data_IF_600023186913
#
_entry.id   IF_600023186913
#
_cell.length_a   1.000
_cell.length_b   1.000
_cell.length_c   1.000
_cell.angle_alpha   90.00
_cell.angle_beta   90.00
_cell.angle_gamma   90.00
#
_symmetry.space_group_name_H-M   'P 1'
#
loop_
_entity.id
_entity.type
_entity.pdbx_description
1 polymer ?
#
# COMPACT_ATOMS: atom_id res chain seq x y z
N UNK A 1 2.41 0.62 -20.32
CA UNK A 1 2.74 2.21 -19.32
C UNK A 1 4.63 2.53 -19.09
N UNK A 2 5.24 1.00 -18.98
CA UNK A 2 6.80 1.51 -19.07
C UNK A 2 7.40 1.71 -20.48
N UNK A 3 6.81 1.04 -21.82
CA UNK A 3 7.03 1.27 -22.81
C UNK A 3 6.79 3.42 -22.94
N UNK A 4 5.79 3.37 -22.47
CA UNK A 4 5.67 5.03 -23.23
C UNK A 4 5.82 6.09 -22.30
N UNK A 5 6.48 5.33 -20.59
CA UNK A 5 7.42 6.27 -20.15
C UNK A 5 8.81 6.59 -20.53
N UNK A 6 9.59 5.64 -21.33
CA UNK A 6 10.70 6.05 -22.41
C UNK A 6 10.24 6.90 -22.90
N UNK A 7 9.41 7.49 -23.88
CA UNK A 7 9.35 8.56 -24.61
C UNK A 7 9.26 9.76 -23.83
N UNK A 8 9.53 9.43 -22.20
CA UNK A 8 9.86 10.97 -21.41
C UNK A 8 10.60 10.20 -20.69
N UNK A 9 12.21 10.13 -20.56
CA UNK A 9 12.83 9.34 -19.65
C UNK A 9 13.40 10.32 -18.55
N UNK A 10 13.35 12.05 -19.28
CA UNK A 10 13.39 13.26 -17.95
C UNK A 10 12.46 13.32 -16.56
N UNK A 11 11.60 12.91 -16.98
CA UNK A 11 10.30 12.62 -15.90
C UNK A 11 10.18 11.71 -15.13
N UNK A 12 10.50 10.22 -15.80
CA UNK A 12 10.86 9.24 -15.03
C UNK A 12 12.03 9.29 -14.19
N UNK A 13 13.22 9.78 -14.83
CA UNK A 13 14.26 10.19 -13.71
C UNK A 13 14.00 11.26 -12.55
N UNK A 14 13.06 11.78 -12.75
CA UNK A 14 12.87 12.98 -12.23
C UNK A 14 12.11 12.20 -10.98
N UNK A 15 10.88 11.85 -11.29
CA UNK A 15 10.35 10.82 -10.08
C UNK A 15 11.25 9.93 -9.39
N UNK A 16 11.95 9.09 -10.13
CA UNK A 16 12.56 8.55 -9.18
C UNK A 16 14.07 9.31 -8.51
N UNK A 17 14.62 10.36 -8.81
CA UNK A 17 14.71 11.14 -7.48
C UNK A 17 13.83 12.12 -6.55
N UNK A 18 13.01 12.24 -7.33
CA UNK A 18 11.51 12.55 -5.74
C UNK A 18 11.79 11.84 -5.14
N UNK A 19 10.93 10.16 -5.61
CA UNK A 19 10.86 9.24 -4.43
C UNK A 19 12.16 8.96 -3.59
N UNK A 20 13.12 8.91 -3.18
CA UNK A 20 14.07 8.51 -3.17
C UNK A 20 14.47 9.62 -1.88
N UNK A 21 13.75 11.20 -1.86
CA UNK A 21 13.46 11.75 -0.78
C UNK A 21 12.82 11.38 0.25
N UNK A 22 11.55 10.58 -0.36
CA UNK A 22 10.38 10.58 0.76
C UNK A 22 10.74 9.68 2.02
N UNK A 23 11.66 9.13 2.24
CA UNK A 23 11.94 8.41 3.42
C UNK A 23 13.13 8.40 3.47
N UNK A 24 13.76 9.16 4.77
CA UNK A 24 14.98 9.72 5.18
C UNK A 24 14.90 8.15 5.91
N UNK A 25 15.99 7.31 6.23
CA UNK A 25 16.28 6.12 7.03
C UNK A 25 17.01 6.84 8.15
N UNK A 26 16.68 6.55 9.35
CA UNK A 26 16.84 7.17 10.66
C UNK A 26 17.76 5.80 11.66
N UNK A 27 17.13 4.75 11.96
CA UNK A 27 17.14 3.25 12.44
C UNK A 27 16.74 2.02 11.71
N UNK A 28 17.30 1.12 12.39
CA UNK A 28 17.25 -0.32 11.84
C UNK A 28 16.43 -0.62 12.92
N UNK A 29 15.33 -1.90 12.88
CA UNK A 29 14.91 -2.69 13.76
C UNK A 29 15.63 -4.06 13.87
N UNK A 30 15.45 -4.09 14.96
CA UNK A 30 15.54 -6.19 15.03
C UNK A 30 14.55 -6.42 14.33
N UNK A 31 14.69 -8.11 14.05
CA UNK A 31 13.66 -8.86 13.60
C UNK A 31 13.90 -10.75 14.18
N UNK A 32 12.66 -10.84 14.89
CA UNK A 32 12.30 -12.02 14.72
C UNK A 32 11.42 -13.06 14.73
N UNK A 33 11.49 -14.27 13.61
CA UNK A 33 10.26 -15.07 13.06
C UNK A 33 10.33 -16.03 13.54
N UNK A 34 9.02 -16.66 13.54
CA UNK A 34 8.50 -18.07 13.80
C UNK A 34 7.98 -18.64 12.37
N UNK A 35 8.70 -19.22 12.26
CA UNK A 35 8.06 -19.83 10.15
C UNK A 35 7.37 -21.23 10.22
N UNK A 36 6.50 -21.52 9.27
CA UNK A 36 5.76 -22.19 9.73
C UNK A 36 4.93 -22.60 8.18
N UNK A 37 4.33 -24.21 7.51
CA UNK A 37 3.79 -23.77 6.70
C UNK A 37 2.62 -23.75 6.27
N UNK A 38 1.53 -24.29 7.19
CA UNK A 38 0.31 -23.62 8.10
C UNK A 38 0.56 -21.93 8.49
N UNK A 39 -0.69 -21.52 8.69
CA UNK A 39 -1.19 -19.81 9.03
C UNK A 39 -1.21 -20.29 10.55
N UNK A 40 -0.66 -19.61 12.02
CA UNK A 40 -0.35 -19.77 13.26
C UNK A 40 -1.25 -18.76 13.36
N UNK A 41 -2.63 -19.15 13.78
CA UNK A 41 -3.91 -17.91 14.70
C UNK A 41 -3.16 -16.96 15.65
N UNK A 42 -3.36 -15.91 15.65
CA UNK A 42 -2.83 -14.45 16.55
C UNK A 42 -3.38 -15.57 17.81
N UNK A 43 -4.03 -15.79 18.27
CA UNK A 43 -4.42 -17.00 19.70
C UNK A 43 -3.59 -17.35 19.64
N UNK A 44 -2.41 -17.70 19.41
CA UNK A 44 -1.60 -19.04 19.73
C UNK A 44 -0.14 -18.81 19.57
N UNK A 45 0.00 -16.87 19.10
CA UNK A 45 1.27 -16.55 18.94
C UNK A 45 2.17 -16.95 19.79
N UNK A 46 1.66 -16.51 21.24
CA UNK A 46 2.80 -16.67 22.55
C UNK A 46 3.25 -17.89 22.17
N UNK A 47 2.55 -19.32 21.79
CA UNK A 47 3.49 -20.60 21.99
C UNK A 47 4.38 -21.06 20.85
N UNK A 48 4.55 -19.88 19.92
CA UNK A 48 5.23 -19.87 18.87
C UNK A 48 6.84 -19.62 18.98
N UNK A 49 7.60 -20.54 18.61
CA UNK A 49 8.84 -20.29 18.89
C UNK A 49 9.40 -19.17 17.68
N UNK A 50 10.02 -18.00 18.16
CA UNK A 50 10.55 -16.78 17.45
C UNK A 50 12.41 -17.31 17.93
N UNK A 51 12.99 -16.77 16.41
CA UNK A 51 14.24 -17.17 16.44
C UNK A 51 14.75 -15.86 15.74
N UNK A 52 15.96 -15.19 16.00
CA UNK A 52 16.52 -13.90 15.31
C UNK A 52 16.72 -14.41 13.67
N UNK A 53 16.00 -12.97 13.29
CA UNK A 53 15.98 -13.04 11.84
C UNK A 53 16.41 -11.81 11.37
N UNK A 54 17.75 -12.31 9.98
CA UNK A 54 18.36 -11.36 9.49
C UNK A 54 17.91 -11.13 8.13
N UNK A 55 17.99 -9.83 7.71
CA UNK A 55 17.70 -9.06 6.25
C UNK A 55 18.82 -9.73 5.32
N UNK A 56 17.84 -10.49 4.46
CA UNK A 56 18.63 -11.49 3.06
C UNK A 56 18.30 -12.88 3.48
N UNK A 57 17.71 -13.10 4.51
CA UNK A 57 17.72 -14.69 5.19
C UNK A 57 16.11 -15.17 4.56
N UNK A 58 16.12 -16.08 3.78
CA UNK A 58 14.68 -16.84 2.92
C UNK A 58 14.26 -17.23 4.42
N UNK A 59 13.11 -16.98 3.89
CA UNK A 59 12.13 -17.66 4.89
C UNK A 59 11.13 -18.18 4.29
N UNK A 60 10.34 -18.68 3.03
CA UNK A 60 9.70 -19.38 2.55
C UNK A 60 9.50 -19.21 0.83
N UNK A 61 8.77 -19.92 0.46
CA UNK A 61 8.20 -20.40 -0.72
C UNK A 61 6.95 -20.60 -1.24
N UNK A 62 6.57 -20.87 -2.22
CA UNK A 62 4.84 -21.03 -2.10
C UNK A 62 3.82 -21.33 -1.29
N UNK A 63 2.84 -20.37 -0.77
CA UNK A 63 1.98 -20.75 0.42
C UNK A 63 2.69 -20.82 1.65
N UNK A 64 3.80 -20.65 1.82
CA UNK A 64 4.77 -20.69 3.09
C UNK A 64 3.88 -19.79 3.59
N UNK A 65 4.33 -19.66 5.59
CA UNK A 65 3.60 -18.46 5.90
C UNK A 65 4.70 -18.41 7.29
N UNK A 66 4.78 -17.28 8.21
CA UNK A 66 5.87 -16.64 8.81
C UNK A 66 5.14 -15.53 9.81
N UNK A 67 5.51 -15.40 11.15
CA UNK A 67 5.18 -14.37 12.14
C UNK A 67 6.73 -13.92 12.22
N UNK A 68 6.72 -12.35 11.81
CA UNK A 68 7.84 -11.35 11.94
C UNK A 68 7.35 -10.29 13.21
N UNK A 69 8.45 -10.43 14.16
CA UNK A 69 8.56 -9.46 14.92
C UNK A 69 9.88 -8.60 14.97
N UNK A 70 9.12 -7.14 14.85
CA UNK A 70 10.41 -5.92 14.90
C UNK A 70 9.99 -4.92 15.78
N UNK A 71 11.30 -4.84 16.42
CA UNK A 71 11.39 -4.18 17.69
C UNK A 71 12.67 -3.21 17.23
N UNK A 72 12.41 -1.95 18.07
CA UNK A 72 13.55 -0.64 17.59
C UNK A 72 12.90 0.26 18.70
N UNK A 73 13.91 1.21 17.93
CA UNK A 73 13.50 2.75 19.47
C UNK A 73 13.88 3.68 18.21
N UNK A 74 13.01 4.91 18.33
CA UNK A 74 12.96 6.01 17.57
C UNK A 74 13.93 7.10 18.04
N UNK A 75 14.68 7.40 17.52
CA UNK A 75 15.76 8.30 17.73
C UNK A 75 15.54 9.66 18.53
N UNK A 76 16.32 10.06 19.29
CA UNK A 76 15.89 11.65 20.30
C UNK A 76 15.73 12.56 19.25
N UNK A 77 16.56 12.53 18.05
CA UNK A 77 16.62 13.42 17.46
C UNK A 77 15.70 13.71 16.26
N UNK A 78 14.65 12.36 16.69
CA UNK A 78 13.39 12.67 15.66
C UNK A 78 12.20 13.00 16.63
N UNK A 79 12.15 13.79 17.34
CA UNK A 79 11.57 14.45 17.57
C UNK A 79 10.56 15.76 17.29
N UNK A 80 8.94 15.69 17.13
CA UNK A 80 8.09 16.29 16.11
C UNK A 80 8.03 15.90 14.37
N UNK A 81 8.97 14.14 13.96
CA UNK A 81 9.04 14.07 12.67
C UNK A 81 8.01 13.17 12.97
N UNK A 82 7.30 13.07 11.48
CA UNK A 82 6.36 12.21 10.57
C UNK A 82 7.63 10.42 11.23
N UNK A 83 6.63 9.70 11.54
CA UNK A 83 7.83 8.14 11.48
C UNK A 83 6.98 7.05 10.98
N UNK A 84 7.50 6.31 10.15
CA UNK A 84 7.14 4.99 9.60
C UNK A 84 8.06 4.33 9.79
N UNK A 85 7.51 2.82 9.84
CA UNK A 85 8.26 1.86 9.64
C UNK A 85 8.24 1.23 8.03
N UNK A 86 9.91 0.86 7.65
CA UNK A 86 9.34 0.29 6.12
C UNK A 86 9.88 -1.07 6.49
N UNK A 87 8.94 -1.85 5.90
CA UNK A 87 9.13 -3.31 6.24
C UNK A 87 8.79 -3.84 4.51
N UNK A 88 9.54 -4.79 4.19
CA UNK A 88 9.41 -5.60 3.32
C UNK A 88 10.02 -7.17 3.48
N UNK A 89 9.09 -8.05 3.10
CA UNK A 89 8.79 -9.20 3.43
C UNK A 89 9.24 -9.98 2.08
N UNK A 90 8.98 -9.56 0.88
CA UNK A 90 8.64 -10.38 -0.35
C UNK A 90 7.44 -10.86 -0.33
N UNK A 91 6.54 -11.17 0.78
CA UNK A 91 5.09 -11.37 0.85
C UNK A 91 4.28 -10.54 1.22
N UNK A 92 3.12 -11.24 1.60
CA UNK A 92 1.77 -10.01 2.32
C UNK A 92 1.86 -10.24 3.50
N UNK A 93 0.96 -8.88 4.06
CA UNK A 93 1.20 -9.65 5.48
C UNK A 93 -0.09 -8.50 6.46
N UNK A 94 -0.14 -8.77 7.24
CA UNK A 94 -0.88 -7.45 8.61
C UNK A 94 -0.20 -7.44 9.43
N UNK A 95 0.20 -6.18 9.53
CA UNK A 95 0.44 -5.79 10.65
C UNK A 95 0.02 -5.07 12.23
N UNK A 96 0.11 -5.83 12.88
CA UNK A 96 -0.18 -5.45 14.35
C UNK A 96 1.05 -4.39 14.86
N UNK A 97 0.52 -3.58 15.91
CA UNK A 97 1.33 -2.53 16.67
C UNK A 97 0.21 -2.51 18.01
N UNK A 98 0.66 -2.52 19.13
CA UNK A 98 0.47 -2.70 20.30
C UNK A 98 -1.25 -4.08 20.80
N UNK A 99 -0.50 -4.75 19.58
CA UNK A 99 -1.44 -6.15 19.47
C UNK A 99 -2.68 -5.62 18.59
N UNK A 100 -3.01 -4.57 17.95
CA UNK A 100 -3.88 -4.15 17.24
C UNK A 100 -3.89 -4.40 15.94
N UNK A 101 -4.68 -4.56 14.86
CA UNK A 101 -4.28 -5.06 13.20
C UNK A 101 -4.31 -3.16 12.96
N UNK A 102 -3.02 -2.66 12.62
CA UNK A 102 -3.20 -1.70 12.05
C UNK A 102 -3.80 -1.69 10.23
N UNK A 103 -2.49 -1.97 9.28
CA UNK A 103 -3.05 -2.25 7.91
C UNK A 103 -2.50 -3.47 7.31
N UNK A 104 -2.95 -3.54 5.99
CA UNK A 104 -2.07 -4.98 5.40
C UNK A 104 -0.61 -4.32 4.73
N UNK A 105 0.38 -5.25 4.49
CA UNK A 105 1.36 -5.27 4.09
C UNK A 105 1.47 -5.77 2.43
N UNK A 106 1.47 -5.66 1.35
CA UNK A 106 1.16 -6.32 -0.33
C UNK A 106 3.07 -6.93 -0.82
N UNK A 107 2.53 -7.54 -1.00
CA UNK A 107 3.67 -8.68 -2.03
C UNK A 107 4.72 -7.38 -2.85
N UNK A 108 5.79 -7.17 -2.86
CA UNK A 108 6.62 -6.56 -3.65
C UNK A 108 7.48 -7.58 -4.51
N UNK A 109 7.34 -8.24 -5.29
CA UNK A 109 8.11 -8.76 -6.46
C UNK A 109 9.11 -7.89 -6.69
N UNK A 110 10.50 -7.89 -7.31
CA UNK A 110 11.51 -7.49 -7.64
C UNK A 110 10.82 -7.03 -9.26
N UNK A 111 10.80 -5.68 -9.61
CA UNK A 111 10.18 -5.62 -10.79
C UNK A 111 10.83 -3.95 -11.25
N UNK A 112 10.85 -3.03 -11.45
CA UNK A 112 11.45 -2.10 -12.21
C UNK A 112 10.18 -1.16 -13.11
N UNK A 113 8.99 -1.64 -11.23
CA UNK A 113 7.75 -0.77 -11.99
C UNK A 113 7.40 0.25 -11.36
N UNK A 114 8.20 1.59 -12.53
CA UNK A 114 8.28 2.92 -11.72
C UNK A 114 7.13 3.75 -11.50
N UNK A 115 5.92 3.17 -12.70
CA UNK A 115 5.08 3.76 -13.32
C UNK A 115 3.88 3.33 -13.03
N UNK A 116 3.59 1.97 -12.74
CA UNK A 116 2.72 1.41 -12.28
C UNK A 116 3.16 2.00 -10.11
N UNK A 117 2.03 2.40 -9.43
CA UNK A 117 2.27 2.35 -7.98
C UNK A 117 2.41 1.72 -7.21
N UNK A 118 1.92 0.28 -7.39
CA UNK A 118 1.93 -0.86 -7.70
C UNK A 118 3.07 -1.93 -6.59
N UNK A 119 4.40 -0.77 -6.24
CA UNK A 119 4.87 -1.21 -5.36
C UNK A 119 4.09 -1.42 -4.10
N UNK A 120 3.59 -2.67 -3.93
CA UNK A 120 2.99 -2.98 -2.56
C UNK A 120 3.06 -1.74 -1.51
N UNK A 121 1.91 -1.74 -0.83
CA UNK A 121 2.22 -1.02 0.59
C UNK A 121 3.50 -1.93 1.52
N UNK A 122 4.31 -1.12 1.76
CA UNK A 122 5.55 -1.30 2.83
C UNK A 122 6.31 -0.36 3.74
N UNK A 123 5.22 0.80 4.06
CA UNK A 123 5.26 1.26 4.87
C UNK A 123 3.97 1.29 5.77
N UNK A 124 4.36 1.01 7.07
CA UNK A 124 3.51 1.36 7.90
C UNK A 124 3.91 2.86 8.69
N UNK A 125 2.95 3.47 8.97
CA UNK A 125 2.51 4.86 9.88
C UNK A 125 2.60 4.31 11.11
N UNK A 126 3.90 5.04 11.86
CA UNK A 126 3.84 5.01 13.25
C UNK A 126 2.99 6.20 13.72
N UNK A 127 4.07 7.36 13.80
CA UNK A 127 3.68 8.41 14.43
C UNK A 127 3.40 9.30 13.80
N UNK A 128 2.62 10.66 13.96
CA UNK A 128 2.61 11.62 12.99
C UNK A 128 3.68 12.78 13.45
N UNK A 129 3.63 12.46 14.91
CA UNK A 129 4.88 13.79 15.63
C UNK A 129 5.19 13.10 16.64
N UNK A 130 6.45 11.99 16.56
CA UNK A 130 7.10 11.50 17.35
C UNK A 130 7.88 12.43 18.42
N UNK A 131 7.61 11.89 19.59
CA UNK A 131 8.68 12.32 21.05
C UNK A 131 10.18 12.45 21.06
N UNK A 132 10.58 11.35 20.39
CA UNK A 132 12.06 10.53 20.77
C UNK A 132 11.96 9.85 21.60
N UNK A 133 12.74 8.60 21.65
CA UNK A 133 12.89 7.29 22.15
C UNK A 133 12.01 6.48 22.51
N UNK A 134 10.73 6.72 21.48
CA UNK A 134 9.62 5.52 21.67
C UNK A 134 10.46 4.05 21.16
N UNK A 135 9.93 2.68 21.88
CA UNK A 135 10.33 1.42 21.73
C UNK A 135 9.21 1.34 20.68
N UNK A 136 9.37 0.16 19.58
CA UNK A 136 8.73 -0.22 18.38
C UNK A 136 8.77 -1.27 18.64
N UNK A 137 7.41 -2.27 18.58
CA UNK A 137 6.87 -3.99 18.60
C UNK A 137 6.23 -3.94 17.44
N UNK A 138 6.59 -4.23 16.54
CA UNK A 138 5.14 -4.31 15.23
C UNK A 138 4.82 -5.97 15.26
N UNK A 139 4.15 -6.84 15.16
CA UNK A 139 4.07 -8.00 14.57
C UNK A 139 3.61 -7.67 13.13
N UNK A 140 4.18 -9.09 12.53
CA UNK A 140 3.53 -9.13 10.95
C UNK A 140 3.54 -10.73 10.69
N UNK A 141 1.63 -10.84 10.24
CA UNK A 141 1.34 -12.00 9.98
C UNK A 141 1.65 -12.08 9.01
N UNK A 142 2.66 -12.70 8.19
CA UNK A 142 3.30 -12.86 6.42
C UNK A 142 3.08 -14.28 6.01
N UNK A 143 2.45 -14.05 4.66
CA UNK A 143 2.11 -15.14 3.46
C UNK A 143 3.01 -14.82 2.21
N UNK A 144 3.61 -16.00 1.57
CA UNK A 144 3.49 -15.74 -0.08
C UNK A 144 2.95 -16.88 -0.67
N UNK A 145 2.12 -15.90 -1.54
CA UNK A 145 1.41 -16.89 -2.45
C UNK A 145 1.58 -17.24 -4.02
N UNK A 146 2.80 -17.52 -4.20
CA UNK A 146 3.57 -17.38 -5.08
C UNK A 146 3.54 -16.37 -6.03
N UNK A 147 4.68 -16.67 -7.33
CA UNK A 147 4.42 -15.69 -8.54
C UNK A 147 3.82 -16.31 -9.23
N UNK A 148 2.87 -15.60 -9.98
CA UNK A 148 1.94 -15.82 -11.40
C UNK A 148 3.55 -16.76 -12.53
N UNK A 149 3.00 -17.67 -12.72
CA UNK A 149 3.80 -18.28 -13.79
C UNK A 149 5.37 -18.75 -13.50
N UNK A 150 5.50 -19.04 -12.31
CA UNK A 150 7.02 -19.26 -11.54
C UNK A 150 6.52 -20.11 -9.96
N UNK A 151 6.63 -21.13 -10.00
CA UNK A 151 6.68 -21.96 -8.70
C UNK A 151 7.90 -21.96 -8.00
N UNK A 152 8.31 -22.29 -6.73
CA UNK A 152 9.26 -22.25 -6.22
C UNK A 152 10.24 -21.11 -5.70
N UNK A 153 9.59 -20.04 -5.95
CA UNK A 153 10.10 -18.53 -5.64
C UNK A 153 10.36 -18.67 -4.54
N UNK A 154 11.06 -18.48 -4.01
CA UNK A 154 12.18 -18.24 -2.55
C UNK A 154 12.09 -16.68 -2.51
N UNK A 155 11.41 -16.65 -1.36
CA UNK A 155 10.84 -14.71 -0.43
C UNK A 155 12.26 -14.77 0.93
N UNK A 156 12.47 -13.55 1.01
CA UNK A 156 12.98 -12.93 1.81
C UNK A 156 12.74 -11.94 2.27
N UNK A 157 13.35 -11.56 3.88
CA UNK A 157 13.39 -10.69 4.39
C UNK A 157 14.46 -8.93 3.69
N UNK A 158 13.98 -8.49 3.06
CA UNK A 158 14.66 -7.07 2.00
C UNK A 158 15.05 -5.93 3.33
N UNK A 159 14.05 -6.08 4.16
CA UNK A 159 14.09 -4.45 4.93
C UNK A 159 13.53 -4.43 6.11
N UNK A 160 13.80 -3.65 6.98
CA UNK A 160 13.23 -3.40 8.21
C UNK A 160 13.98 -2.05 8.78
N UNK A 161 13.23 -0.91 8.57
CA UNK A 161 14.01 0.23 8.50
C UNK A 161 13.24 1.18 9.39
N UNK A 162 13.08 1.64 10.28
CA UNK A 162 12.69 3.28 11.14
C UNK A 162 13.06 4.32 9.73
N UNK A 163 12.04 5.10 9.48
CA UNK A 163 12.04 6.28 8.48
C UNK A 163 11.46 7.46 9.17
N UNK A 164 12.03 8.50 8.53
CA UNK A 164 11.14 9.61 8.21
C UNK A 164 10.47 9.85 7.33
N UNK A 165 9.27 10.42 7.42
CA UNK A 165 8.30 10.57 6.34
C UNK A 165 8.38 11.77 5.91
N UNK A 166 8.68 12.37 4.71
CA UNK A 166 8.99 13.98 4.29
C UNK A 166 7.36 14.21 3.47
N UNK A 167 6.42 14.29 4.28
CA UNK A 167 5.17 14.63 3.98
C UNK A 167 5.17 15.35 2.85
N UNK A 168 5.80 16.70 2.65
CA UNK A 168 5.82 17.59 1.25
C UNK A 168 6.15 17.09 0.04
N UNK A 169 7.50 15.87 0.37
CA UNK A 169 8.08 15.43 -0.83
C UNK A 169 6.87 14.62 -1.26
N UNK A 170 6.45 13.73 -0.35
CA UNK A 170 5.49 12.57 -0.75
C UNK A 170 4.26 13.52 -1.57
N UNK A 171 3.96 14.51 -0.66
CA UNK A 171 2.40 14.97 -1.80
C UNK A 171 2.96 15.66 -2.76
N UNK A 172 3.86 16.37 -2.95
CA UNK A 172 4.57 16.38 -4.53
C UNK A 172 4.66 15.75 -5.50
N UNK A 173 5.51 14.60 -4.98
CA UNK A 173 5.51 13.09 -5.65
C UNK A 173 3.92 12.81 -6.28
N UNK A 174 3.25 12.55 -5.37
CA UNK A 174 1.51 12.27 -6.12
C UNK A 174 1.43 12.81 -7.39
N UNK A 175 1.34 14.06 -7.02
CA UNK A 175 0.71 14.96 -8.18
C UNK A 175 1.67 15.29 -9.13
N UNK A 176 3.13 14.88 -9.19
CA UNK A 176 3.94 14.70 -10.36
C UNK A 176 3.79 13.86 -10.57
N UNK A 177 3.36 12.81 -10.08
CA UNK A 177 3.16 11.02 -11.10
C UNK A 177 1.77 11.32 -11.19
N UNK A 178 0.49 12.01 -10.90
CA UNK A 178 -0.82 11.70 -11.16
C UNK A 178 -0.75 12.83 -13.11
N UNK A 179 -0.22 13.88 -12.69
CA UNK A 179 0.23 14.78 -14.11
C UNK A 179 1.07 13.82 -14.76
N UNK A 180 2.16 13.26 -14.88
CA UNK A 180 2.64 12.50 -15.57
C UNK A 180 1.96 11.17 -16.28
N UNK A 181 1.53 10.02 -15.57
CA UNK A 181 0.44 9.45 -15.63
C UNK A 181 -0.81 10.13 -16.63
N UNK A 182 -1.49 10.64 -16.58
CA UNK A 182 -2.46 11.81 -17.67
C UNK A 182 -1.76 12.11 -18.99
N UNK A 183 -0.31 12.56 -18.59
CA UNK A 183 0.45 12.98 -20.18
C UNK A 183 0.86 11.63 -20.60
N UNK A 184 1.26 10.42 -20.08
CA UNK A 184 0.89 9.43 -20.77
C UNK A 184 -0.30 8.40 -21.39
N UNK A 185 -1.54 9.19 -20.83
CA UNK A 185 -3.08 8.64 -21.07
C UNK A 185 -2.82 9.12 -22.19
N UNK A 186 -3.16 10.46 -21.93
CA UNK A 186 -3.39 11.64 -23.28
C UNK A 186 -2.42 11.43 -24.54
N UNK A 187 -1.26 11.18 -24.14
CA UNK A 187 -0.49 10.39 -25.54
C UNK A 187 -1.19 9.11 -26.36
N UNK A 188 -2.09 8.55 -26.01
CA UNK A 188 -2.66 7.44 -26.67
C UNK A 188 -3.99 7.71 -27.10
N UNK A 189 -4.65 9.20 -26.74
CA UNK A 189 -5.86 9.78 -27.79
C UNK A 189 -5.85 10.54 -28.80
N UNK A 190 -6.03 9.94 -29.43
CA UNK A 190 -5.34 11.04 -31.19
C UNK A 190 -6.71 12.19 -30.99
N UNK A 191 -7.50 12.10 -30.08
CA UNK A 191 -8.53 13.59 -30.06
C UNK A 191 -7.50 14.58 -28.87
N UNK A 192 -6.61 14.56 -28.36
CA UNK A 192 -6.02 14.93 -27.41
C UNK A 192 -5.01 15.97 -28.43
N UNK A 193 -4.96 17.55 -28.20
CA UNK A 193 -3.99 18.28 -28.94
C UNK A 193 -2.40 18.26 -28.71
N UNK A 194 -1.40 18.35 -29.18
CA UNK A 194 -0.48 18.13 -28.99
C UNK A 194 0.31 19.39 -27.65
N UNK A 195 -0.99 20.18 -28.06
CA UNK A 195 -0.97 21.55 -26.84
C UNK A 195 -1.33 21.22 -25.68
N UNK A 196 -1.89 20.65 -24.98
CA UNK A 196 -2.16 19.99 -23.81
C UNK A 196 -1.43 18.89 -23.06
N UNK A 197 -0.55 18.36 -23.78
CA UNK A 197 0.62 17.41 -23.23
C UNK A 197 1.61 18.80 -23.76
N UNK A 198 2.18 19.64 -24.23
CA UNK A 198 3.24 20.58 -24.06
C UNK A 198 2.53 21.28 -22.92
N UNK A 199 1.75 21.59 -22.53
CA UNK A 199 1.34 22.00 -21.33
C UNK A 199 1.35 21.71 -19.90
N UNK A 200 1.41 20.21 -20.54
CA UNK A 200 1.54 19.50 -18.81
C UNK A 200 3.00 19.06 -18.83
N UNK A 201 3.60 18.63 -19.53
CA UNK A 201 5.56 19.07 -19.88
C UNK A 201 5.92 20.45 -19.48
N UNK A 202 5.58 21.20 -19.72
CA UNK A 202 6.07 22.64 -19.57
C UNK A 202 5.70 22.93 -17.85
N UNK A 203 4.46 22.21 -17.50
CA UNK A 203 4.01 22.40 -16.46
C UNK A 203 4.90 21.26 -15.11
N UNK A 204 5.12 20.06 -15.38
CA UNK A 204 6.06 19.13 -14.73
C UNK A 204 7.46 19.56 -14.67
N UNK A 205 7.78 20.27 -15.84
CA UNK A 205 9.31 21.05 -15.61
C UNK A 205 9.73 22.42 -15.05
N UNK A 206 8.56 22.89 -14.75
CA UNK A 206 8.55 24.10 -13.85
C UNK A 206 8.05 23.83 -12.62
N UNK A 207 7.35 23.10 -12.19
CA UNK A 207 7.21 21.98 -11.00
C UNK A 207 8.58 21.46 -10.30
N UNK A 208 9.27 20.86 -11.57
CA UNK A 208 10.53 20.53 -10.91
C UNK A 208 11.67 21.24 -10.23
N UNK A 209 11.46 22.61 -11.00
CA UNK A 209 12.79 23.88 -10.87
C UNK A 209 12.51 24.48 -9.46
N UNK A 210 10.79 24.80 -9.35
CA UNK A 210 10.24 25.01 -7.95
C UNK A 210 10.54 23.84 -6.63
N UNK A 211 10.54 22.67 -7.16
CA UNK A 211 10.61 21.91 -5.91
C UNK A 211 12.34 21.78 -5.50
N UNK A 212 13.23 22.36 -6.22
CA UNK A 212 15.05 22.18 -6.25
C UNK A 212 14.87 23.31 -5.09
N UNK A 213 13.93 23.96 -4.74
CA UNK A 213 13.75 25.47 -3.55
C UNK A 213 13.36 25.24 -2.64
N UNK A 214 11.98 24.61 -2.89
CA UNK A 214 10.61 24.74 -2.22
C UNK A 214 9.76 23.35 -2.32
N UNK A 215 9.04 21.97 -1.60
CA UNK A 215 8.85 21.11 -2.14
C UNK A 215 7.60 21.45 -1.90
N UNK A 216 6.85 22.53 -0.62
CA UNK A 216 5.60 22.90 -0.49
C UNK A 216 4.66 24.10 -1.96
N UNK A 217 6.30 25.40 -2.52
CA UNK A 217 5.36 25.69 -3.46
C UNK A 217 5.34 25.12 -4.80
N UNK A 218 6.42 24.18 -4.91
CA UNK A 218 6.18 22.86 -6.07
C UNK A 218 4.45 22.24 -5.77
N UNK A 219 4.36 21.77 -4.71
CA UNK A 219 2.70 21.39 -5.04
C UNK A 219 1.49 22.38 -4.99
N UNK A 220 2.21 23.52 -4.29
CA UNK A 220 0.76 24.27 -4.72
C UNK A 220 0.56 24.78 -6.26
N UNK A 221 2.02 24.76 -6.77
CA UNK A 221 2.18 25.09 -7.71
C UNK A 221 1.59 23.80 -9.00
N UNK A 222 1.33 22.96 -9.00
CA UNK A 222 0.52 21.79 -9.71
C UNK A 222 -0.66 21.26 -9.11
N UNK A 223 -0.99 21.31 -7.74
CA UNK A 223 -2.55 21.69 -7.54
C UNK A 223 -3.24 22.70 -7.79
N UNK A 224 -2.61 23.83 -8.31
CA UNK A 224 -3.68 24.91 -9.15
C UNK A 224 -3.76 24.58 -10.60
N UNK A 225 -3.19 23.98 -11.46
CA UNK A 225 -3.14 22.86 -12.66
C UNK A 225 -4.04 21.93 -12.50
N UNK A 226 -4.21 21.35 -11.27
CA UNK A 226 -4.81 19.95 -11.12
C UNK A 226 -6.39 20.11 -10.87
N UNK A 227 -6.45 21.38 -10.42
CA UNK A 227 -7.83 21.70 -9.35
C UNK A 227 -8.57 22.76 -10.04
N UNK A 228 -7.75 23.10 -11.45
CA UNK A 228 -8.31 23.84 -12.50
C UNK A 228 -9.32 23.48 -13.12
N UNK A 229 -10.51 24.01 -13.37
CA UNK A 229 -11.53 23.49 -14.15
C UNK A 229 -11.37 23.03 -15.91
N UNK A 230 -11.81 21.91 -16.38
CA UNK A 230 -11.74 22.39 -17.63
C UNK A 230 -13.10 22.45 -18.24
N UNK A 231 -13.16 23.28 -18.95
CA UNK A 231 -14.02 24.19 -19.88
C UNK A 231 -14.17 23.26 -21.13
N UNK A 232 -15.40 22.05 -20.37
CA UNK A 232 -15.73 21.10 -21.15
C UNK A 232 -17.17 20.57 -20.97
N UNK A 233 -17.94 19.72 -21.51
CA UNK A 233 -19.29 19.35 -20.92
C UNK A 233 -18.51 17.63 -20.59
N UNK A 234 -17.80 18.04 -19.27
CA UNK A 234 -17.38 16.86 -18.76
C UNK A 234 -18.26 15.64 -17.96
N UNK A 235 -18.43 14.43 -18.37
CA UNK A 235 -19.06 13.42 -17.32
C UNK A 235 -18.57 13.61 -15.83
N UNK A 236 -19.24 13.63 -15.04
CA UNK A 236 -19.20 13.27 -13.70
C UNK A 236 -18.11 11.63 -13.22
N UNK A 237 -17.43 11.63 -12.98
CA UNK A 237 -16.94 11.10 -12.04
C UNK A 237 -16.63 10.44 -10.43
N UNK A 238 -17.28 9.56 -10.30
CA UNK A 238 -17.70 9.43 -8.72
C UNK A 238 -16.53 8.25 -8.55
N UNK A 239 -15.25 7.93 -7.99
CA UNK A 239 -14.24 7.36 -7.23
C UNK A 239 -14.41 6.74 -6.26
N UNK A 240 -14.65 5.17 -6.15
CA UNK A 240 -14.80 4.95 -4.94
C UNK A 240 -13.81 3.59 -4.40
N UNK A 241 -13.09 3.17 -3.71
CA UNK A 241 -12.26 2.27 -3.37
C UNK A 241 -12.94 1.11 -3.62
N UNK A 242 -12.28 0.22 -3.90
CA UNK A 242 -12.62 -1.08 -4.06
C UNK A 242 -11.55 -2.44 -4.39
N UNK A 243 -11.87 -3.70 -3.49
CA UNK A 243 -10.52 -4.53 -4.10
C UNK A 243 -11.32 -6.04 -3.93
N UNK A 244 -11.54 -6.36 -5.14
CA UNK A 244 -11.77 -8.02 -5.68
C UNK A 244 -11.53 -8.99 -5.37
N UNK A 245 -11.42 -9.89 -4.62
CA UNK A 245 -10.68 -10.56 -3.99
C UNK A 245 -11.64 -12.82 -4.40
N UNK A 246 -10.82 -13.01 -5.21
CA UNK A 246 -11.08 -14.42 -5.81
C UNK A 246 -11.11 -15.10 -4.17
N UNK A 247 -12.50 -15.97 -4.08
CA UNK A 247 -12.91 -16.49 -2.19
C UNK A 247 -11.68 -18.20 -2.56
N UNK A 248 -11.06 -18.17 -4.13
CA UNK A 248 -10.02 -19.13 -4.15
C UNK A 248 -9.69 -19.20 -5.43
N UNK A 249 -8.07 -19.27 -5.62
CA UNK A 249 -7.86 -18.87 -7.19
C UNK A 249 -6.64 -19.64 -7.08
N UNK A 250 -5.02 -18.99 -7.34
CA UNK A 250 -4.01 -19.62 -7.45
C UNK A 250 -3.60 -20.00 -6.03
N UNK A 251 -4.29 -19.39 -5.26
CA UNK A 251 -4.19 -19.85 -3.23
C UNK A 251 -5.46 -20.35 -2.88
N UNK A 252 -4.90 -21.10 -1.64
CA UNK A 252 -5.65 -21.98 -0.76
C UNK A 252 -6.60 -21.04 -0.09
N UNK A 253 -7.96 -21.51 0.27
CA UNK A 253 -8.88 -20.79 1.02
C UNK A 253 -8.29 -19.87 2.47
N UNK A 254 -7.31 -21.18 2.76
CA UNK A 254 -6.89 -20.35 4.41
C UNK A 254 -6.36 -18.95 3.50
N UNK A 255 -5.44 -18.93 2.66
CA UNK A 255 -4.80 -17.47 2.31
C UNK A 255 -5.91 -16.39 2.38
N UNK A 256 -6.93 -16.65 1.16
CA UNK A 256 -8.35 -15.75 0.96
C UNK A 256 -8.73 -15.15 2.27
N UNK A 257 -8.76 -16.18 3.56
CA UNK A 257 -9.40 -15.57 4.80
C UNK A 257 -8.44 -14.48 5.19
N UNK A 258 -6.89 -14.81 5.25
CA UNK A 258 -5.64 -13.75 5.73
C UNK A 258 -5.93 -12.35 4.20
N UNK A 259 -6.35 -12.15 3.49
CA UNK A 259 -6.90 -11.49 2.18
C UNK A 259 -7.68 -10.75 2.83
N UNK A 260 -8.79 -11.33 3.05
CA UNK A 260 -10.03 -10.56 3.88
C UNK A 260 -9.71 -9.43 4.55
N UNK A 261 -8.95 -10.22 5.94
CA UNK A 261 -8.42 -9.12 6.93
C UNK A 261 -7.71 -8.15 6.44
N UNK A 262 -6.42 -8.60 5.55
CA UNK A 262 -5.75 -7.47 5.60
C UNK A 262 -6.17 -6.61 4.39
N UNK A 263 -7.39 -6.96 4.06
CA UNK A 263 -8.01 -5.44 3.11
C UNK A 263 -9.00 -4.91 3.70
N UNK A 264 -9.67 -5.45 4.03
CA UNK A 264 -10.52 -4.34 5.17
C UNK A 264 -9.66 -3.34 6.28
N UNK A 265 -8.44 -3.90 6.58
CA UNK A 265 -7.43 -3.79 7.61
C UNK A 265 -6.86 -2.17 6.73
N UNK A 266 -6.65 -2.68 5.39
CA UNK A 266 -5.62 -2.05 4.44
C UNK A 266 -6.94 -0.09 4.37
N UNK A 267 -8.56 -0.89 3.85
CA UNK A 267 -9.60 0.09 3.53
C UNK A 267 -9.51 1.02 4.87
N UNK A 268 -9.89 0.05 6.26
CA UNK A 268 -10.07 1.01 7.37
C UNK A 268 -8.67 2.23 7.44
N UNK A 269 -7.53 1.56 7.48
CA UNK A 269 -6.54 2.85 7.85
C UNK A 269 -6.73 3.70 6.93
N UNK A 270 -6.91 3.26 5.62
CA UNK A 270 -7.18 4.94 4.60
C UNK A 270 -7.99 5.31 4.69
N UNK A 271 -9.27 4.90 5.74
CA UNK A 271 -10.43 6.01 6.07
C UNK A 271 -10.37 6.63 7.24
N UNK A 272 -9.41 6.09 7.78
CA UNK A 272 -8.72 6.78 9.40
C UNK A 272 -7.76 8.29 8.39
N UNK A 273 -7.06 7.95 7.37
CA UNK A 273 -6.25 8.74 6.78
C UNK A 273 -6.63 9.95 5.59
N UNK A 274 -7.60 9.62 5.19
CA UNK A 274 -8.62 10.09 4.14
C UNK A 274 -9.96 10.39 4.25
N UNK A 275 -10.95 11.81 5.03
CA UNK A 275 -11.98 11.54 5.30
C UNK A 275 -12.99 11.21 4.53
N UNK A 276 -12.30 11.84 3.16
CA UNK A 276 -13.39 11.28 1.68
C UNK A 276 -13.34 9.55 1.48
N UNK A 277 -12.41 8.74 1.96
CA UNK A 277 -12.22 7.80 1.18
C UNK A 277 -13.75 6.87 1.25
N UNK A 278 -13.87 6.43 0.22
CA UNK A 278 -14.92 5.11 0.88
C UNK A 278 -14.64 4.18 0.20
N UNK A 279 -14.88 3.13 0.56
CA UNK A 279 -14.87 1.55 0.53
C UNK A 279 -16.19 0.99 -0.27
N UNK A 280 -16.29 0.34 -1.22
CA UNK A 280 -17.50 -0.83 -1.89
C UNK A 280 -16.91 -2.13 -1.46
N UNK A 281 -17.63 -2.96 -1.06
CA UNK A 281 -16.94 -4.34 -0.62
C UNK A 281 -18.23 -5.09 -0.96
N UNK A 282 -18.10 -6.26 -1.60
CA UNK A 282 -18.78 -7.64 -1.83
C UNK A 282 -18.55 -8.76 -1.70
N UNK A 283 -19.27 -9.81 -1.64
CA UNK A 283 -19.11 -11.11 -0.80
C UNK A 283 -19.44 -11.66 0.69
N UNK A 284 -20.60 -11.96 0.86
CA UNK A 284 -20.77 -11.92 2.39
C UNK A 284 -19.73 -12.67 2.94
N UNK A 285 -19.58 -13.70 2.53
CA UNK A 285 -18.36 -14.92 2.61
C UNK A 285 -17.17 -13.68 3.27
N UNK A 286 -16.51 -12.89 2.97
CA UNK A 286 -15.25 -12.44 3.16
C UNK A 286 -15.56 -11.94 4.61
N UNK A 287 -16.70 -11.19 4.59
CA UNK A 287 -17.37 -10.76 5.73
C UNK A 287 -16.99 -11.71 6.80
N UNK A 288 -17.81 -13.01 6.71
CA UNK A 288 -18.28 -13.64 7.67
C UNK A 288 -16.43 -14.32 8.35
N UNK A 289 -15.87 -14.66 7.40
CA UNK A 289 -14.38 -14.72 7.45
C UNK A 289 -13.40 -13.48 8.64
N UNK A 290 -13.87 -12.49 8.39
CA UNK A 290 -13.12 -11.21 8.88
C UNK A 290 -13.86 -11.47 10.17
N UNK A 291 -14.78 -11.61 10.61
CA UNK A 291 -15.78 -11.79 11.68
C UNK A 291 -14.94 -12.89 12.63
N UNK A 292 -14.82 -13.88 11.94
CA UNK A 292 -14.33 -15.51 12.90
C UNK A 292 -12.84 -15.12 12.96
N UNK A 293 -11.71 -14.66 12.15
CA UNK A 293 -10.78 -14.24 12.18
C UNK A 293 -9.93 -13.18 12.92
N UNK A 294 -10.52 -12.27 12.72
CA UNK A 294 -10.41 -10.89 13.40
C UNK A 294 -11.63 -9.94 14.05
N UNK A 295 -12.37 -10.48 14.91
CA UNK A 295 -13.24 -9.63 15.38
C UNK A 295 -12.99 -8.51 16.03
N UNK A 296 -12.40 -7.47 16.31
CA UNK A 296 -11.77 -6.49 16.35
C UNK A 296 -11.78 -5.70 15.17
N UNK A 297 -11.59 -5.87 13.86
CA UNK A 297 -11.41 -5.59 12.83
C UNK A 297 -13.09 -5.48 12.29
N UNK A 298 -13.96 -6.87 12.64
CA UNK A 298 -15.49 -6.57 11.90
C UNK A 298 -15.61 -5.44 12.61
N UNK A 299 -15.96 -5.13 14.10
CA UNK A 299 -16.67 -4.40 14.42
C UNK A 299 -16.19 -2.55 14.28
N UNK A 300 -14.60 -2.44 13.56
CA UNK A 300 -14.52 -1.29 12.78
C UNK A 300 -14.92 -1.30 11.57
N UNK A 301 -15.18 -2.14 11.39
CA UNK A 301 -16.07 -2.74 9.29
C UNK A 301 -17.69 -2.31 9.53
N UNK A 302 -18.28 -2.60 10.52
CA UNK A 302 -19.44 -1.95 11.13
C UNK A 302 -19.89 -0.72 11.27
N UNK A 303 -18.53 -0.33 12.05
CA UNK A 303 -18.72 1.29 12.23
C UNK A 303 -19.11 1.69 10.55
N UNK A 304 -17.79 1.43 10.32
CA UNK A 304 -17.57 2.01 8.91
C UNK A 304 -19.20 2.20 8.22
N UNK A 305 -19.53 1.22 7.88
CA UNK A 305 -21.05 1.14 7.23
C UNK A 305 -21.75 1.61 7.72
N UNK A 306 -22.21 1.84 8.98
CA UNK A 306 -23.02 2.89 9.92
C UNK A 306 -22.72 4.30 9.82
N UNK A 307 -21.28 4.29 9.49
CA UNK A 307 -21.09 5.88 8.95
C UNK A 307 -21.04 6.37 7.62
N UNK A 308 -21.52 5.55 6.82
CA UNK A 308 -21.23 5.88 5.09
C UNK A 308 -20.55 5.76 4.24
N UNK A 309 -19.20 5.25 5.05
CA UNK A 309 -17.77 5.01 4.82
C UNK A 309 -17.49 3.74 3.72
N UNK A 310 -17.99 2.50 4.14
CA UNK A 310 -17.74 1.32 3.54
C UNK A 310 -19.63 1.08 3.43
N UNK A 311 -19.44 0.53 1.57
CA UNK A 311 -20.91 0.64 1.09
C UNK A 311 -20.77 -1.39 0.82
N UNK A 312 -21.71 -1.96 1.46
CA UNK A 312 -22.10 -3.51 1.06
C UNK A 312 -22.72 -3.51 -0.13
N UNK A 313 -21.74 -3.86 -1.20
CA UNK A 313 -22.46 -4.51 -2.45
C UNK A 313 -22.95 -6.08 -3.00
N UNK A 314 -24.03 -5.46 -3.45
CA UNK A 314 -24.69 -6.87 -4.36
C UNK A 314 -25.34 -8.03 -3.27
N UNK A 315 -26.02 -9.09 -3.36
CA UNK A 315 -26.57 -9.92 -2.43
C UNK A 315 -26.30 -11.30 -2.80
N UNK A 316 -25.33 -11.47 -3.16
CA UNK A 316 -24.96 -12.84 -3.28
C UNK A 316 -23.48 -13.00 -2.30
N UNK A 317 -24.05 -14.46 -1.65
CA UNK A 317 -22.79 -14.72 -0.80
C UNK A 317 -21.21 -14.98 -1.24
N UNK A 318 -21.39 -15.63 -2.28
CA UNK A 318 -19.98 -14.96 -3.50
C UNK A 318 -19.99 -14.59 -4.66
N UNK A 319 -19.20 -13.86 -5.23
CA UNK A 319 -19.67 -13.45 -6.24
C UNK A 319 -19.20 -14.88 -7.52
N UNK A 320 -20.52 -15.19 -8.47
CA UNK A 320 -20.16 -16.29 -9.11
C UNK A 320 -19.95 -15.97 -10.27
N UNK A 321 -19.40 -16.98 -10.96
CA UNK A 321 -18.67 -17.11 -12.52
C UNK A 321 -19.58 -16.92 -13.32
N UNK A 322 -19.85 -15.93 -14.62
CA UNK A 322 -20.44 -16.10 -15.22
C UNK A 322 -21.19 -17.44 -16.45
N UNK A 323 -20.04 -18.22 -15.81
CA UNK A 323 -19.93 -19.55 -16.57
C UNK A 323 -20.64 -20.63 -15.52
N UNK A 324 -20.74 -20.24 -14.22
CA UNK A 324 -21.01 -20.76 -13.15
C UNK A 324 -22.08 -20.22 -12.56
N UNK A 325 -22.85 -19.79 -12.82
CA UNK A 325 -23.93 -18.82 -12.41
C UNK A 325 -24.68 -18.97 -10.61
N UNK A 326 -24.50 -20.53 -10.63
CA UNK A 326 -24.92 -21.29 -9.50
C UNK A 326 -24.05 -22.12 -8.77
N UNK A 327 -23.55 -21.80 -7.18
CA UNK A 327 -22.80 -21.79 -6.31
C UNK A 327 -23.43 -23.56 -5.99
#
# INVERSE_FOLDING_TARGET
MLERAALYPIHLTRLISIRKKIYEVVARMSCEAALSKEPIPKSQIDKAKFSPFKTGSVWGSDFDCGWFRFRGEIPEECKGKHIVALINIQGEGVAYIDGKIKQGITQVLDGIDLVQSAKGKQVVDLFNCAEGGEKIDILVDGGFNGKRNKSGVQVKLVRKDIAICNDEILTYYYDYLQLFCLMLTYGQNKNLTKERLSEIDKALSRSYKIARKSWTQAHEFLTKIITTPIDCECTEYTAIGHAHIDLAWLWPIRETKRKGVRTFATALNNMDKYPNYKFGASQAQLFQWVKEEAPELYERVKQAVADGRMELQGGMWTENDCNIPSG
#
